data_IF_757625311215
#
_entry.id   IF_757625311215
#
_cell.length_a   1.000
_cell.length_b   1.000
_cell.length_c   1.000
_cell.angle_alpha   90.00
_cell.angle_beta   90.00
_cell.angle_gamma   90.00
#
_symmetry.space_group_name_H-M   'P 1'
#
loop_
_entity.id
_entity.type
_entity.pdbx_description
1 polymer ?
#
# COMPACT_ATOMS: atom_id res chain seq x y z
N UNK A 1 -12.64 -20.47 -2.82
CA UNK A 1 -12.60 -19.43 -4.30
C UNK A 1 -11.49 -18.89 -4.45
N UNK A 2 -10.39 -18.87 -5.06
CA UNK A 2 -8.88 -18.23 -5.03
C UNK A 2 -9.29 -16.99 -5.62
N UNK A 3 -8.65 -15.98 -5.14
CA UNK A 3 -8.57 -14.38 -5.32
C UNK A 3 -8.65 -14.27 -7.07
N UNK A 4 -9.71 -13.88 -7.68
CA UNK A 4 -9.40 -13.30 -8.41
C UNK A 4 -8.99 -11.80 -8.28
N UNK A 5 -7.31 -11.52 -7.86
CA UNK A 5 -7.20 -9.87 -7.62
C UNK A 5 -6.90 -9.11 -8.50
N UNK A 6 -8.12 -8.06 -8.39
CA UNK A 6 -8.36 -6.53 -9.09
C UNK A 6 -7.70 -6.22 -9.83
N UNK A 7 -7.03 -6.60 -11.25
CA UNK A 7 -5.67 -6.27 -11.96
C UNK A 7 -6.24 -5.25 -12.18
N UNK A 8 -5.31 -4.35 -11.47
CA UNK A 8 -5.81 -2.61 -11.57
C UNK A 8 -6.19 -2.08 -12.80
N UNK A 9 -7.17 -0.43 -13.35
CA UNK A 9 -7.75 -0.77 -14.33
C UNK A 9 -6.56 -0.91 -15.26
N UNK A 10 -7.46 -0.57 -16.92
CA UNK A 10 -6.25 -0.37 -18.38
C UNK A 10 -4.61 0.58 -17.85
N UNK A 11 -4.91 1.77 -16.63
CA UNK A 11 -4.14 2.65 -16.73
C UNK A 11 -3.17 2.18 -15.85
N UNK A 12 -3.00 1.41 -14.73
CA UNK A 12 -2.57 0.54 -13.72
C UNK A 12 -1.66 -0.77 -14.53
N UNK A 13 -2.40 -1.28 -15.41
CA UNK A 13 -1.43 -2.31 -16.48
C UNK A 13 -0.12 -1.47 -17.31
N UNK A 14 -0.75 -0.40 -18.26
CA UNK A 14 0.11 0.23 -18.97
C UNK A 14 1.64 0.33 -17.75
N UNK A 15 1.17 0.91 -16.37
CA UNK A 15 2.39 0.75 -15.75
C UNK A 15 3.22 -0.08 -15.40
N UNK A 16 2.59 -1.37 -15.50
CA UNK A 16 3.30 -2.54 -15.14
C UNK A 16 3.70 -3.04 -16.14
N UNK A 17 3.06 -3.11 -17.33
CA UNK A 17 3.71 -2.94 -18.70
C UNK A 17 5.44 -2.66 -18.86
N UNK A 18 5.24 -0.91 -18.63
CA UNK A 18 6.24 -0.15 -18.76
C UNK A 18 7.54 -0.78 -17.85
N UNK A 19 7.14 -0.81 -16.61
CA UNK A 19 8.40 -1.83 -15.67
C UNK A 19 8.84 -3.25 -16.08
N UNK A 20 7.83 -3.83 -16.63
CA UNK A 20 8.63 -5.17 -17.21
C UNK A 20 9.58 -5.08 -18.60
N UNK A 21 8.79 -3.78 -19.53
CA UNK A 21 9.41 -3.28 -20.09
C UNK A 21 11.29 -3.05 -20.24
N UNK A 22 11.52 -2.50 -18.79
CA UNK A 22 12.57 -2.24 -18.28
C UNK A 22 13.79 -3.30 -17.98
N UNK A 23 12.66 -4.53 -18.04
CA UNK A 23 13.57 -5.66 -17.54
C UNK A 23 13.83 -6.24 -18.72
N UNK A 24 13.32 -6.16 -19.87
CA UNK A 24 13.05 -6.51 -21.18
C UNK A 24 14.42 -6.00 -21.86
N UNK A 25 15.32 -4.95 -21.71
CA UNK A 25 16.59 -4.04 -22.25
C UNK A 25 17.75 -5.21 -22.34
N UNK A 26 18.00 -5.84 -23.84
CA UNK A 26 19.38 -6.37 -23.64
C UNK A 26 20.66 -6.30 -23.49
N UNK A 27 20.69 -4.87 -23.96
CA UNK A 27 22.48 -4.83 -23.19
C UNK A 27 22.12 -4.32 -21.77
N UNK A 28 23.23 -5.24 -21.13
CA UNK A 28 22.96 -4.66 -19.42
C UNK A 28 23.24 -3.57 -18.94
N UNK A 29 24.52 -3.20 -20.07
CA UNK A 29 24.88 -1.58 -19.60
C UNK A 29 23.63 -0.71 -19.56
N UNK A 30 23.24 -0.40 -20.57
CA UNK A 30 21.72 0.02 -20.68
C UNK A 30 20.71 0.31 -19.83
N UNK A 31 20.37 -1.31 -19.27
CA UNK A 31 19.48 -1.67 -18.42
C UNK A 31 19.75 -0.99 -17.16
N UNK A 32 21.09 -0.88 -16.57
CA UNK A 32 21.44 -0.64 -15.63
C UNK A 32 21.33 0.75 -15.47
N UNK A 33 21.79 1.70 -16.44
CA UNK A 33 21.34 3.55 -16.40
C UNK A 33 19.91 2.98 -16.53
N UNK A 34 19.16 2.95 -17.23
CA UNK A 34 17.67 3.45 -17.70
C UNK A 34 16.75 2.82 -16.11
N UNK A 35 17.07 2.02 -15.42
CA UNK A 35 16.60 1.43 -14.23
C UNK A 35 16.84 2.39 -12.67
N UNK A 36 18.18 2.93 -13.30
CA UNK A 36 19.23 3.96 -12.10
C UNK A 36 18.45 5.00 -12.30
N UNK A 37 17.64 5.50 -13.53
CA UNK A 37 16.90 6.51 -13.74
C UNK A 37 15.95 6.59 -13.13
N UNK A 38 15.20 5.33 -13.46
CA UNK A 38 13.54 4.94 -13.23
C UNK A 38 13.97 5.14 -11.32
N UNK A 39 14.57 4.27 -11.11
CA UNK A 39 14.75 4.30 -9.23
C UNK A 39 15.08 5.68 -8.64
N UNK A 40 15.87 6.59 -8.87
CA UNK A 40 15.94 7.56 -8.71
C UNK A 40 14.43 8.51 -8.71
N UNK A 41 14.33 8.89 -9.67
CA UNK A 41 12.63 9.66 -9.70
C UNK A 41 11.69 8.88 -9.44
N UNK A 42 11.16 7.74 -9.48
CA UNK A 42 10.20 7.31 -8.48
C UNK A 42 10.00 6.71 -7.57
N UNK A 43 11.20 7.32 -6.27
CA UNK A 43 11.00 7.33 -4.87
C UNK A 43 9.92 8.26 -4.61
N UNK A 44 9.81 9.41 -5.01
CA UNK A 44 8.95 10.50 -4.25
C UNK A 44 7.70 10.53 -5.11
N UNK A 45 7.37 9.71 -6.35
CA UNK A 45 6.53 9.32 -6.86
C UNK A 45 5.25 8.16 -6.04
N UNK A 46 6.02 7.59 -4.91
CA UNK A 46 5.22 6.50 -4.57
C UNK A 46 4.12 7.11 -3.32
N UNK A 47 5.08 7.72 -2.73
CA UNK A 47 4.49 8.62 -1.65
C UNK A 47 3.24 9.68 -2.44
N UNK A 48 3.84 10.17 -3.04
CA UNK A 48 2.55 11.03 -4.39
C UNK A 48 1.26 10.54 -4.87
N UNK A 49 1.52 9.32 -5.01
CA UNK A 49 0.28 7.91 -5.36
C UNK A 49 -0.64 7.85 -4.18
N UNK A 50 0.76 7.40 -3.20
CA UNK A 50 0.03 7.19 -1.89
C UNK A 50 -0.80 8.05 -1.00
N UNK A 51 -0.71 9.46 -1.04
CA UNK A 51 -1.27 10.49 -0.56
C UNK A 51 -2.10 10.92 -0.99
N UNK A 52 -2.33 11.07 -2.59
CA UNK A 52 -3.63 10.74 -3.23
C UNK A 52 -4.43 9.54 -2.77
N UNK A 53 -3.91 8.47 -2.78
CA UNK A 53 -5.30 7.32 -2.64
C UNK A 53 -5.38 7.92 -1.16
N UNK A 54 -4.55 7.91 -0.26
CA UNK A 54 -4.96 8.82 1.00
C UNK A 54 -6.23 9.61 1.27
N UNK A 55 -5.89 10.56 0.72
CA UNK A 55 -7.10 11.94 0.38
C UNK A 55 -8.08 11.27 0.35
N UNK A 56 -8.45 10.56 -1.01
CA UNK A 56 -9.73 10.05 -0.94
C UNK A 56 -10.31 9.12 -0.09
N UNK A 57 -9.31 8.45 0.78
CA UNK A 57 -10.30 7.44 1.66
C UNK A 57 -10.34 8.62 2.47
N UNK A 58 -9.91 9.53 3.43
CA UNK A 58 -10.27 10.71 4.73
C UNK A 58 -11.42 11.28 4.24
N UNK A 59 -11.54 11.52 2.71
CA UNK A 59 -12.83 12.22 2.33
C UNK A 59 -14.18 11.66 2.40
N UNK A 60 -13.95 10.15 1.99
CA UNK A 60 -15.04 9.47 1.94
C UNK A 60 -15.34 9.09 3.84
N UNK A 61 -13.96 9.20 4.30
CA UNK A 61 -14.78 8.77 5.91
C UNK A 61 -15.52 10.01 6.10
N UNK A 62 -14.93 11.45 5.99
CA UNK A 62 -15.27 12.13 6.59
C UNK A 62 -16.56 12.65 6.15
N UNK A 63 -17.42 11.98 5.07
CA UNK A 63 -18.90 11.63 4.42
C UNK A 63 -19.49 10.89 5.18
N UNK A 64 -18.92 10.23 6.49
CA UNK A 64 -19.40 8.88 7.26
C UNK A 64 -19.60 7.12 5.77
N UNK A 65 -18.81 7.59 4.83
CA UNK A 65 -18.56 6.62 4.45
C UNK A 65 -17.81 4.79 5.18
N UNK A 66 -18.93 3.60 5.40
CA UNK A 66 -18.08 2.95 6.27
C UNK A 66 -17.05 2.31 5.39
N UNK A 67 -15.81 1.57 6.00
CA UNK A 67 -15.01 1.77 6.13
C UNK A 67 -14.94 -0.26 4.98
N UNK A 68 -15.51 -0.92 4.93
CA UNK A 68 -16.33 -1.72 4.13
C UNK A 68 -16.58 -1.35 2.84
N UNK A 69 -17.17 -0.62 2.71
CA UNK A 69 -17.73 0.14 1.22
C UNK A 69 -16.79 0.61 0.74
N UNK A 70 -15.93 1.32 1.31
CA UNK A 70 -15.09 2.12 0.59
C UNK A 70 -13.90 0.80 0.21
N UNK A 71 -13.67 0.17 1.09
CA UNK A 71 -13.10 -1.10 0.89
C UNK A 71 -13.04 -1.81 -0.49
N UNK A 72 -14.36 -1.97 -1.07
CA UNK A 72 -15.25 -2.89 -1.98
C UNK A 72 -15.46 -1.67 -3.40
N UNK A 73 -15.53 -0.55 -2.90
CA UNK A 73 -15.57 0.78 -4.05
C UNK A 73 -13.83 0.82 -4.85
N UNK A 74 -12.82 0.85 -3.97
CA UNK A 74 -11.46 0.61 -4.71
C UNK A 74 -10.68 -0.75 -4.72
N UNK A 75 -11.27 -1.84 -4.64
CA UNK A 75 -10.63 -2.99 -4.38
C UNK A 75 -9.19 -3.29 -3.47
N UNK A 76 -9.63 -2.61 -2.34
CA UNK A 76 -8.74 -3.20 -1.07
C UNK A 76 -8.87 -4.26 0.07
N UNK A 77 -8.59 -4.70 0.17
CA UNK A 77 -8.70 -5.45 1.98
C UNK A 77 -9.48 -3.74 2.84
N UNK A 78 -10.90 -4.04 3.83
CA UNK A 78 -10.81 -3.09 5.17
C UNK A 78 -9.64 -2.98 5.69
N UNK A 79 -8.57 -4.01 5.90
CA UNK A 79 -7.57 -3.21 7.11
C UNK A 79 -6.90 -2.57 6.11
N UNK A 80 -6.44 -2.57 4.83
CA UNK A 80 -6.02 -1.27 4.01
C UNK A 80 -6.56 -0.18 4.43
N UNK A 81 -7.74 0.10 4.24
CA UNK A 81 -8.55 1.31 4.47
C UNK A 81 -8.10 1.59 5.60
N UNK A 82 -7.93 1.26 6.98
CA UNK A 82 -8.14 1.17 8.38
C UNK A 82 -6.72 1.85 8.35
N UNK A 83 -5.74 1.04 7.80
CA UNK A 83 -4.35 1.19 7.90
C UNK A 83 -3.77 2.91 7.07
N UNK A 84 -4.36 2.98 5.97
CA UNK A 84 -4.68 4.40 5.36
C UNK A 84 -4.86 5.46 6.23
N UNK A 85 -6.45 5.23 6.95
CA UNK A 85 -6.65 6.00 7.70
C UNK A 85 -5.45 6.24 8.95
N UNK A 86 -4.82 5.15 9.28
CA UNK A 86 -3.63 5.23 10.73
C UNK A 86 -2.68 6.06 10.08
N UNK A 87 -2.14 6.82 8.74
CA UNK A 87 -1.29 6.76 8.76
C UNK A 87 0.07 6.07 8.33
N UNK A 88 -0.18 4.63 8.00
CA UNK A 88 0.52 3.35 8.41
C UNK A 88 0.71 3.08 6.97
N UNK A 89 2.04 3.09 6.10
CA UNK A 89 2.49 2.92 4.48
C UNK A 89 3.47 1.81 4.62
N UNK A 90 3.40 1.16 5.85
CA UNK A 90 4.50 -0.07 5.33
C UNK A 90 3.26 -1.53 5.17
N UNK A 91 4.41 -2.76 4.98
CA UNK A 91 3.64 -3.81 4.74
C UNK A 91 2.86 -4.03 6.21
N UNK A 92 1.36 -4.86 6.23
CA UNK A 92 0.76 -5.42 7.28
C UNK A 92 1.29 -6.59 7.78
N UNK A 93 3.03 -6.64 7.38
CA UNK A 93 3.61 -7.80 7.94
C UNK A 93 4.62 -7.10 9.45
N UNK A 94 4.67 -5.95 8.80
CA UNK A 94 5.51 -5.33 10.03
C UNK A 94 5.08 -4.35 10.69
N UNK A 95 3.58 -4.67 10.55
CA UNK A 95 2.76 -3.92 11.38
C UNK A 95 2.80 -4.43 13.41
N UNK A 96 3.14 -3.09 14.06
CA UNK A 96 3.28 -3.77 15.28
C UNK A 96 1.76 -4.34 15.89
N UNK A 97 2.15 -5.21 16.72
CA UNK A 97 0.48 -6.37 16.56
C UNK A 97 0.52 -5.94 17.98
N UNK A 98 -0.61 -5.62 18.29
CA UNK A 98 -1.52 -4.76 19.72
C UNK A 98 -0.81 -6.08 20.35
N UNK A 99 -0.08 -6.17 21.74
CA UNK A 99 0.69 -6.89 22.24
C UNK A 99 -1.08 -7.95 22.90
N UNK A 100 -0.88 -9.02 22.81
CA UNK A 100 -2.14 -9.31 23.62
C UNK A 100 -2.19 -9.32 25.32
N UNK A 101 -2.73 -8.28 25.84
CA UNK A 101 -2.65 -8.10 26.95
C UNK A 101 -2.62 -9.62 27.61
N UNK A 102 -1.59 -9.61 28.75
CA UNK A 102 -1.74 -10.47 30.47
C UNK A 102 -1.54 -9.19 30.74
N UNK A 103 -2.85 -8.69 31.03
CA UNK A 103 -2.83 -7.99 32.51
C UNK A 103 -3.37 -9.31 33.58
N UNK A 104 -2.52 -9.06 34.33
CA UNK A 104 -2.77 -9.54 35.95
C UNK A 104 -1.80 -10.10 36.66
N UNK A 105 -1.24 -9.40 37.34
CA UNK A 105 -0.90 -9.63 38.97
C UNK A 105 0.06 -8.53 39.51
N UNK A 106 -0.51 -7.64 39.93
CA UNK A 106 0.14 -6.45 40.82
C UNK A 106 -0.47 -7.19 42.56
N UNK A 107 0.54 -7.79 43.09
CA UNK A 107 0.99 -8.08 44.39
C UNK A 107 1.74 -9.22 44.48
N UNK A 108 3.08 -8.91 45.67
CA UNK A 108 3.24 -8.11 46.55
C UNK A 108 4.31 -7.52 47.30
N UNK A 109 4.37 -6.76 47.85
CA UNK A 109 5.35 -6.19 48.80
C UNK A 109 5.60 -6.83 49.65
N UNK A 110 6.98 -7.37 50.25
CA UNK A 110 8.01 -7.66 51.44
C UNK A 110 9.20 -8.21 50.83
#
# INVERSE_FOLDING_TARGET
>A
MAEEQAVGGEVAQRVFDALEALKRIDDEAARAREISVFLRAYGPKIKELSDIRRDYVLDQRGQDVSVRKIAAEIGVSPSTVQDIERGYSGSGKTRPRKSAGTGDAGAADT
#
